data_IF_990792499003
#
_entry.id   IF_990792499003
#
_cell.length_a   1.000
_cell.length_b   1.000
_cell.length_c   1.000
_cell.angle_alpha   90.00
_cell.angle_beta   90.00
_cell.angle_gamma   90.00
#
_symmetry.space_group_name_H-M   'P 1'
#
loop_
_entity.id
_entity.type
_entity.pdbx_description
1 polymer ?
#
# COMPACT_ATOMS: atom_id res chain seq x y z
N UNK A 1 2.15 2.91 1.73
CA UNK A 1 3.29 2.49 0.79
C UNK A 1 3.90 3.68 -0.37
N UNK A 2 4.28 3.36 -0.79
CA UNK A 2 4.96 4.52 -0.77
C UNK A 2 5.15 3.94 -2.70
N UNK A 3 4.73 4.31 -4.12
CA UNK A 3 4.77 4.23 -5.40
C UNK A 3 6.64 4.94 -5.75
N UNK A 4 6.67 4.36 -6.71
CA UNK A 4 7.45 5.04 -7.86
C UNK A 4 7.76 4.53 -9.14
N UNK A 5 7.89 5.28 -10.41
CA UNK A 5 7.80 4.52 -11.92
C UNK A 5 8.93 5.16 -12.32
N UNK A 6 9.77 4.36 -13.36
CA UNK A 6 10.57 4.23 -13.91
C UNK A 6 10.30 4.06 -15.59
N UNK A 7 11.24 4.56 -16.52
CA UNK A 7 12.26 6.00 -16.31
C UNK A 7 11.07 7.37 -16.19
N UNK A 8 12.15 8.22 -15.80
CA UNK A 8 11.05 9.51 -15.09
C UNK A 8 10.39 10.14 -16.40
N UNK A 9 10.48 10.00 -17.37
CA UNK A 9 10.17 10.81 -18.62
C UNK A 9 8.27 10.06 -19.01
N UNK A 10 8.83 8.66 -18.36
CA UNK A 10 7.06 7.90 -18.61
C UNK A 10 6.53 8.28 -17.63
N UNK A 11 7.02 8.69 -16.22
CA UNK A 11 6.07 8.48 -15.52
C UNK A 11 4.38 9.47 -15.58
N UNK A 12 4.97 10.27 -16.23
CA UNK A 12 4.22 11.44 -16.72
C UNK A 12 2.50 10.78 -17.64
N UNK A 13 2.67 9.56 -18.24
CA UNK A 13 2.16 8.87 -19.35
C UNK A 13 1.66 7.42 -18.70
N UNK A 14 1.98 7.64 -17.50
CA UNK A 14 1.36 5.97 -16.53
C UNK A 14 0.45 7.07 -16.01
N UNK A 15 -1.13 6.59 -15.77
CA UNK A 15 -2.25 6.98 -15.15
C UNK A 15 -2.42 5.85 -14.10
N UNK A 16 -2.20 6.09 -12.58
CA UNK A 16 -3.01 4.95 -11.72
C UNK A 16 -4.15 4.81 -11.40
N UNK A 17 -5.14 4.46 -12.13
CA UNK A 17 -6.71 4.60 -11.81
C UNK A 17 -6.98 4.17 -11.26
N UNK A 18 -6.51 3.00 -10.58
CA UNK A 18 -7.16 2.28 -8.90
C UNK A 18 -6.10 2.98 -8.43
N UNK A 19 -6.34 4.05 -7.09
CA UNK A 19 -5.72 4.20 -5.97
C UNK A 19 -6.02 2.57 -5.24
N UNK A 20 -4.73 2.38 -5.21
CA UNK A 20 -4.45 1.66 -4.04
C UNK A 20 -4.34 2.83 -3.04
N UNK A 21 -5.34 3.39 -2.44
CA UNK A 21 -5.98 4.42 -1.80
C UNK A 21 -5.12 4.25 -0.32
N UNK A 22 -4.05 4.98 -0.11
CA UNK A 22 -3.21 5.32 1.02
C UNK A 22 -3.76 4.58 2.10
N UNK A 23 -5.23 4.34 2.65
CA UNK A 23 -5.66 3.44 3.32
C UNK A 23 -4.69 2.65 3.90
N UNK A 24 -4.93 2.07 5.18
CA UNK A 24 -4.24 1.14 6.23
C UNK A 24 -5.30 0.38 6.21
N UNK A 25 -4.51 -0.87 5.43
CA UNK A 25 -5.03 -1.84 5.55
C UNK A 25 -4.73 -3.02 6.78
N UNK A 26 -5.82 -3.00 7.60
CA UNK A 26 -5.56 -3.74 8.63
C UNK A 26 -6.06 -5.39 8.64
N UNK A 27 -5.00 -6.19 8.53
CA UNK A 27 -5.09 -7.81 8.58
C UNK A 27 -5.49 -8.28 9.79
N UNK A 28 -6.28 -8.91 10.08
CA UNK A 28 -6.58 -9.78 11.16
C UNK A 28 -5.34 -11.39 10.94
N UNK A 29 -5.26 -11.60 11.75
CA UNK A 29 -4.44 -13.10 12.20
C UNK A 29 -4.91 -14.27 11.01
N UNK A 30 -3.96 -14.27 10.10
CA UNK A 30 -4.36 -15.32 9.12
C UNK A 30 -5.37 -14.74 7.57
N UNK A 31 -5.81 -13.38 8.14
CA UNK A 31 -6.05 -13.09 7.03
C UNK A 31 -5.48 -12.28 5.57
N UNK A 32 -5.90 -12.74 4.43
CA UNK A 32 -5.24 -12.50 3.15
C UNK A 32 -6.59 -11.41 2.07
N UNK A 33 -5.41 -10.37 1.43
CA UNK A 33 -6.59 -9.48 1.30
C UNK A 33 -5.99 -9.46 -0.42
N UNK A 34 -6.69 -9.10 -1.43
CA UNK A 34 -6.12 -9.05 -2.81
C UNK A 34 -6.54 -7.57 -3.23
N UNK A 35 -5.26 -7.45 -3.23
CA UNK A 35 -5.37 -5.57 -3.81
C UNK A 35 -5.22 -5.59 -5.73
N UNK A 36 -6.38 -5.25 -6.59
CA UNK A 36 -5.47 -5.52 -7.67
C UNK A 36 -5.57 -3.92 -8.24
N UNK A 37 -4.17 -4.21 -9.31
CA UNK A 37 -3.37 -3.26 -9.62
C UNK A 37 -4.31 -2.89 -11.28
N UNK A 38 -5.18 -1.40 -11.28
CA UNK A 38 -5.06 -0.81 -12.23
C UNK A 38 -4.63 0.16 -12.97
N UNK A 39 -4.01 0.58 -14.25
CA UNK A 39 -3.62 1.44 -14.60
C UNK A 39 -3.62 1.66 -15.88
N UNK A 40 -3.59 3.29 -16.77
CA UNK A 40 -3.65 3.37 -17.96
C UNK A 40 -2.49 3.66 -18.65
N UNK A 41 -1.60 3.36 -19.69
CA UNK A 41 -0.82 3.87 -20.37
C UNK A 41 -1.04 4.57 -21.48
N UNK A 42 -0.45 6.36 -21.83
CA UNK A 42 -0.92 6.89 -22.74
C UNK A 42 -0.31 6.58 -23.96
N UNK A 43 -1.34 6.78 -25.30
CA UNK A 43 -0.67 6.60 -26.32
C UNK A 43 0.39 7.32 -26.84
N UNK A 44 0.63 8.68 -26.02
CA UNK A 44 1.48 9.78 -26.41
C UNK A 44 2.68 9.72 -25.96
N UNK A 45 2.96 8.66 -25.24
CA UNK A 45 4.42 7.91 -24.50
C UNK A 45 5.42 7.60 -25.34
N UNK A 46 6.65 8.22 -25.19
CA UNK A 46 7.34 8.38 -26.21
C UNK A 46 8.04 6.39 -26.56
N UNK A 47 8.19 6.77 -28.30
CA UNK A 47 8.22 4.83 -28.62
C UNK A 47 9.27 4.41 -28.21
N UNK A 48 10.47 4.90 -27.96
CA UNK A 48 12.16 4.00 -26.98
C UNK A 48 11.60 3.57 -25.78
N UNK A 49 10.98 4.49 -25.19
CA UNK A 49 10.46 3.62 -24.04
C UNK A 49 9.61 2.51 -24.46
N UNK A 50 10.40 1.45 -23.77
CA UNK A 50 10.29 0.17 -24.27
C UNK A 50 9.80 -1.05 -22.86
N UNK A 51 10.32 -0.03 -21.59
CA UNK A 51 10.37 -0.92 -20.60
C UNK A 51 9.58 0.22 -19.96
N UNK A 52 8.67 0.11 -18.50
CA UNK A 52 8.13 0.69 -17.19
C UNK A 52 8.09 -0.42 -15.76
N UNK A 53 8.59 0.38 -15.07
CA UNK A 53 8.81 -0.35 -13.72
C UNK A 53 7.72 0.93 -12.74
N UNK A 54 6.81 0.02 -12.94
CA UNK A 54 6.56 0.12 -11.10
C UNK A 54 6.89 -0.43 -9.88
N UNK A 55 7.63 0.32 -8.90
CA UNK A 55 7.45 -0.12 -7.58
C UNK A 55 6.61 0.03 -6.67
N UNK A 56 6.33 -0.95 -5.66
CA UNK A 56 5.31 -0.20 -4.66
C UNK A 56 6.04 -0.63 -3.07
N UNK A 57 6.66 -0.07 -2.05
CA UNK A 57 7.11 -0.35 -1.02
C UNK A 57 5.49 -0.49 -0.30
N UNK A 58 5.39 -1.70 0.55
CA UNK A 58 4.62 -1.54 1.65
C UNK A 58 5.44 -1.77 3.32
N UNK A 59 4.98 -1.05 3.87
CA UNK A 59 5.73 -0.91 5.30
C UNK A 59 4.42 -1.73 6.22
N UNK A 60 5.60 -2.38 7.17
CA UNK A 60 4.54 -2.62 8.17
C UNK A 60 4.63 -1.57 9.37
N UNK A 61 2.92 -0.66 9.90
CA UNK A 61 2.85 -0.10 10.79
C UNK A 61 2.34 -0.68 12.06
N UNK A 62 2.26 -1.90 12.04
CA UNK A 62 1.24 -2.30 13.11
C UNK A 62 1.58 -1.79 14.41
N UNK A 63 2.83 -1.78 14.85
CA UNK A 63 2.88 -1.15 15.95
C UNK A 63 2.60 0.25 16.43
N UNK A 64 2.44 0.98 15.57
CA UNK A 64 1.66 2.39 15.85
C UNK A 64 0.45 2.41 15.91
N UNK A 65 -0.37 1.15 15.47
CA UNK A 65 -1.72 1.16 14.80
C UNK A 65 -1.92 -0.55 15.49
N UNK A 66 -2.17 -0.80 16.68
CA UNK A 66 -2.11 -1.82 17.23
C UNK A 66 -3.88 -2.41 16.98
N UNK A 67 -4.04 -3.29 16.61
CA UNK A 67 -5.52 -3.87 16.25
C UNK A 67 -6.19 -3.72 17.74
N UNK A 68 -7.51 -3.76 17.35
CA UNK A 68 -8.34 -3.29 18.86
C UNK A 68 -8.55 -4.22 19.37
N UNK A 69 -8.33 -5.67 19.05
CA UNK A 69 -8.00 -6.78 19.80
C UNK A 69 -6.94 -6.78 20.73
N UNK A 70 -5.61 -6.19 20.39
CA UNK A 70 -5.13 -6.35 21.91
C UNK A 70 -5.23 -5.23 23.06
N UNK A 71 -6.05 -4.09 22.69
CA UNK A 71 -6.44 -3.58 24.09
C UNK A 71 -7.27 -4.29 24.95
N UNK A 72 -7.75 -5.84 24.35
CA UNK A 72 -8.74 -5.87 25.97
C UNK A 72 -8.06 -6.83 26.80
N UNK A 73 -6.70 -7.11 27.13
CA UNK A 73 -6.33 -7.74 28.27
C UNK A 73 -5.21 -7.39 28.97
N UNK A 74 -4.86 -5.77 29.29
CA UNK A 74 -3.92 -4.87 29.70
C UNK A 74 -4.73 -3.83 31.01
N UNK A 75 -5.45 -4.24 31.38
CA UNK A 75 -6.95 -3.45 32.18
C UNK A 75 -7.05 -4.00 33.15
N UNK A 76 -6.60 -5.52 33.69
CA UNK A 76 -6.55 -6.48 34.66
C UNK A 76 -6.02 -6.84 35.59
N UNK A 77 -4.67 -5.92 35.34
CA UNK A 77 -3.39 -5.98 36.55
C UNK A 77 -3.42 -4.82 37.50
N UNK A 78 -4.30 -3.87 37.28
CA UNK A 78 -4.46 -2.91 38.21
C UNK A 78 -5.46 -2.92 39.45
N UNK A 79 -5.96 -4.05 39.86
CA UNK A 79 -7.13 -3.78 40.46
C UNK A 79 -6.37 -5.27 41.56
N UNK A 80 -5.42 -5.22 41.59
CA UNK A 80 -5.22 -6.43 42.47
C UNK A 80 -3.55 -6.04 43.15
N UNK A 81 -3.59 -4.84 44.00
CA UNK A 81 -2.55 -4.28 44.96
C UNK A 81 -3.48 -3.88 46.18
#
# INVERSE_FOLDING_TARGET
>A
AVPSISPAEAAQYFHKTECFCFTQQVLQPGQSLEMPMRFIVDRDMPKDVKHLTLAYTLFDITARHPPVAANAGKDETRLAR
#
